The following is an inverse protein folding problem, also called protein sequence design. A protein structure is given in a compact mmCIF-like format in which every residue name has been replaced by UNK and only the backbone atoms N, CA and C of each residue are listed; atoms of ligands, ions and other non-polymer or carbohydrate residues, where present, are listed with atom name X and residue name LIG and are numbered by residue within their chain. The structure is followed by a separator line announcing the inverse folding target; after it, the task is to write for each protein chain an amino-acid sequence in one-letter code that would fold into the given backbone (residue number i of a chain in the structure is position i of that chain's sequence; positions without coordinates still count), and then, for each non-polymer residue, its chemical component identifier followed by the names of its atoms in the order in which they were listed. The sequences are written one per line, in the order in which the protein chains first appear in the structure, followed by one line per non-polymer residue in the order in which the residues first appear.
data_IF_476875557358
#
_entry.id   IF_476875557358
#
_cell.length_a   1.000
_cell.length_b   1.000
_cell.length_c   1.000
_cell.angle_alpha   90.00
_cell.angle_beta   90.00
_cell.angle_gamma   90.00
#
_symmetry.space_group_name_H-M   'P 1'
#
loop_
_entity.id
_entity.type
_entity.pdbx_description
1 polymer ?
#
# COMPACT_ATOMS: atom_id res chain seq x y z
N UNK A 1 -21.80 -13.54 -6.25
CA UNK A 1 -20.46 -13.20 -5.63
C UNK A 1 -19.69 -12.09 -6.20
N UNK A 2 -19.28 -10.87 -6.37
CA UNK A 2 -18.70 -10.05 -6.96
C UNK A 2 -17.49 -10.39 -7.43
N UNK A 3 -16.86 -9.95 -8.93
CA UNK A 3 -15.96 -10.84 -9.70
C UNK A 3 -14.22 -10.07 -8.67
N UNK A 4 -13.86 -10.52 -7.99
CA UNK A 4 -12.95 -10.24 -6.82
C UNK A 4 -11.49 -10.02 -7.98
N UNK A 5 -11.23 -10.34 -9.02
CA UNK A 5 -10.50 -9.84 -9.73
C UNK A 5 -10.34 -8.36 -10.42
N UNK A 6 -11.74 -8.13 -10.87
CA UNK A 6 -12.09 -7.19 -11.64
C UNK A 6 -12.12 -5.75 -10.57
N UNK A 7 -12.59 -5.99 -8.97
CA UNK A 7 -12.40 -5.42 -8.02
C UNK A 7 -10.95 -4.71 -7.93
N UNK A 8 -10.49 -5.77 -7.16
CA UNK A 8 -8.71 -5.61 -7.34
C UNK A 8 -8.19 -4.23 -8.42
N UNK A 9 -8.52 -5.04 -9.99
CA UNK A 9 -7.94 -4.03 -11.02
C UNK A 9 -8.29 -2.70 -10.94
N UNK A 10 -9.91 -2.80 -10.69
CA UNK A 10 -10.69 -1.58 -10.85
C UNK A 10 -9.87 -0.89 -10.09
N UNK A 11 -9.73 -0.96 -8.57
CA UNK A 11 -9.45 -0.24 -7.14
C UNK A 11 -8.11 -0.05 -7.28
N UNK A 12 -7.35 -1.21 -7.48
CA UNK A 12 -5.94 -0.68 -6.99
C UNK A 12 -4.94 -0.75 -8.23
N UNK A 13 -5.67 -1.23 -9.25
CA UNK A 13 -4.82 -1.08 -10.71
C UNK A 13 -3.34 -2.42 -10.81
N UNK A 14 -3.15 -2.90 -12.26
CA UNK A 14 -2.20 -3.27 -12.12
C UNK A 14 -0.59 -2.31 -12.18
N UNK A 15 -0.72 -1.25 -11.61
CA UNK A 15 0.58 -0.09 -11.33
C UNK A 15 0.40 0.08 -10.17
N UNK A 16 -0.17 -0.91 -9.03
CA UNK A 16 0.09 -0.20 -7.68
C UNK A 16 1.58 -0.14 -7.28
N UNK A 17 2.35 -0.92 -7.59
CA UNK A 17 3.39 -0.42 -7.17
C UNK A 17 4.65 0.70 -7.86
N UNK A 18 3.88 1.47 -8.81
CA UNK A 18 4.49 2.60 -9.44
C UNK A 18 4.41 3.65 -8.38
N UNK A 19 4.03 3.91 -7.23
CA UNK A 19 3.65 4.99 -6.02
C UNK A 19 5.33 4.43 -5.40
N UNK A 20 5.52 2.59 -4.87
CA UNK A 20 6.38 2.18 -4.04
C UNK A 20 7.68 2.82 -5.11
N UNK A 21 7.48 2.60 -6.36
CA UNK A 21 9.02 2.16 -7.03
C UNK A 21 9.16 3.99 -6.66
N UNK A 22 8.49 5.27 -6.65
CA UNK A 22 8.66 6.21 -6.94
C UNK A 22 8.94 6.71 -5.40
N UNK A 23 8.71 5.88 -4.07
CA UNK A 23 9.28 5.88 -2.47
C UNK A 23 10.58 5.83 -2.76
N UNK A 24 10.87 4.45 -3.07
CA UNK A 24 12.10 3.97 -2.89
C UNK A 24 13.31 4.70 -4.01
N UNK A 25 12.71 5.69 -4.51
CA UNK A 25 13.68 6.65 -5.59
C UNK A 25 13.89 7.74 -4.80
N UNK A 26 12.53 8.20 -3.88
CA UNK A 26 13.07 9.24 -3.05
C UNK A 26 13.74 9.06 -1.70
N UNK A 27 13.49 7.91 -1.37
CA UNK A 27 14.74 7.51 -0.07
C UNK A 27 16.13 7.33 -0.33
N UNK A 28 16.31 7.04 -1.68
CA UNK A 28 17.56 6.57 -1.80
C UNK A 28 18.25 7.85 -2.73
N UNK A 29 17.41 8.69 -3.25
CA UNK A 29 18.12 10.69 -3.91
C UNK A 29 18.02 11.22 -2.73
N UNK A 30 19.05 12.22 -3.25
CA UNK A 30 19.08 13.21 -2.11
C UNK A 30 18.22 14.54 -2.50
N UNK A 31 17.40 14.31 -3.54
CA UNK A 31 16.73 15.68 -4.34
C UNK A 31 14.86 15.75 -3.79
N UNK A 32 14.85 16.60 -2.98
CA UNK A 32 13.81 17.08 -1.85
C UNK A 32 12.65 17.21 -3.21
N UNK A 33 13.02 17.61 -4.27
CA UNK A 33 12.05 18.09 -5.59
C UNK A 33 11.21 17.34 -5.61
N UNK A 34 11.29 15.71 -5.32
CA UNK A 34 10.28 14.59 -6.04
C UNK A 34 9.35 14.18 -4.41
N UNK A 35 9.60 14.93 -3.25
CA UNK A 35 9.11 14.60 -1.58
C UNK A 35 7.25 14.58 -2.37
N UNK A 36 6.91 15.65 -2.50
CA UNK A 36 5.52 15.81 -2.55
C UNK A 36 4.80 15.00 -3.53
N UNK A 37 5.65 14.97 -4.80
CA UNK A 37 5.11 13.73 -5.74
C UNK A 37 4.81 12.55 -4.99
N UNK A 38 6.19 12.04 -4.39
CA UNK A 38 6.19 10.74 -3.77
C UNK A 38 4.49 10.95 -2.67
N UNK A 39 4.69 11.51 -1.85
CA UNK A 39 3.16 11.77 -1.03
C UNK A 39 1.83 11.59 -1.43
N UNK A 40 1.95 12.63 -2.52
CA UNK A 40 0.83 12.57 -3.35
C UNK A 40 0.16 11.30 -4.16
N UNK A 41 1.70 10.13 -4.50
CA UNK A 41 1.45 8.92 -4.95
C UNK A 41 0.75 7.64 -3.62
N UNK A 42 1.20 8.11 -2.87
CA UNK A 42 1.29 7.20 -1.42
C UNK A 42 -0.24 7.59 -0.47
N UNK A 43 -0.51 8.87 -1.01
CA UNK A 43 -2.10 8.95 -0.95
C UNK A 43 -2.84 8.45 -1.59
N UNK A 44 -2.47 8.26 -3.08
CA UNK A 44 -3.29 7.33 -3.78
C UNK A 44 -3.82 6.01 -3.70
N UNK A 45 -2.00 5.92 -3.32
CA UNK A 45 -2.09 4.15 -3.29
C UNK A 45 -3.29 4.12 -1.67
N UNK A 46 -2.70 4.75 -1.10
CA UNK A 46 -3.50 4.74 0.40
C UNK A 46 -4.96 4.61 -0.06
N UNK A 47 -5.38 5.80 -0.47
CA UNK A 47 -6.90 5.66 -1.01
C UNK A 47 -7.84 4.64 -1.91
N UNK A 48 -7.08 3.80 -2.53
CA UNK A 48 -7.17 2.53 -3.18
C UNK A 48 -7.50 1.37 -2.34
N UNK A 49 -6.70 1.41 -1.23
CA UNK A 49 -6.84 0.38 -0.69
C UNK A 49 -8.29 0.37 0.80
N UNK A 50 -8.34 1.50 1.18
CA UNK A 50 -9.31 2.11 2.10
C UNK A 50 -10.52 1.78 1.21
N UNK A 51 -10.36 2.03 -0.14
CA UNK A 51 -11.71 1.34 -0.95
C UNK A 51 -11.69 0.18 -1.33
N UNK A 52 -11.03 -0.42 -1.48
CA UNK A 52 -10.81 -2.10 -1.68
C UNK A 52 -11.28 -2.68 -0.66
N UNK A 53 -10.48 -2.67 0.92
CA UNK A 53 -10.94 -2.58 2.12
C UNK A 53 -12.55 -2.86 2.10
N UNK A 54 -13.07 -1.76 1.80
CA UNK A 54 -14.69 -1.11 2.02
C UNK A 54 -15.51 -2.28 0.99
N UNK A 55 -14.91 -2.46 -0.45
CA UNK A 55 -16.00 -2.85 -1.47
C UNK A 55 -15.73 -4.60 -0.86
N UNK A 56 -14.76 -5.19 -0.08
CA UNK A 56 -14.63 -6.59 -0.10
C UNK A 56 -15.11 -7.07 1.47
N UNK A 57 -15.72 -5.51 2.50
CA UNK A 57 -15.73 -6.31 3.67
C UNK A 57 -17.22 -6.92 3.96
N UNK A 58 -17.88 -6.36 2.53
CA UNK A 58 -19.64 -7.47 3.03
C UNK A 58 -19.63 -8.52 2.60
N UNK A 59 -18.13 -8.94 1.89
CA UNK A 59 -18.60 -10.54 1.20
C UNK A 59 -18.41 -11.91 2.00
N UNK A 60 -19.21 -12.50 2.06
CA UNK A 60 -18.93 -14.06 2.65
C UNK A 60 -18.10 -14.74 3.04
N UNK A 61 -16.43 -14.25 2.07
CA UNK A 61 -15.33 -15.12 2.16
C UNK A 61 -14.54 -14.21 3.51
N UNK A 62 -14.89 -12.67 3.40
CA UNK A 62 -14.07 -11.86 4.16
C UNK A 62 -14.22 -12.80 5.71
N UNK A 63 -12.73 -13.25 5.83
CA UNK A 63 -12.48 -13.85 7.52
C UNK A 63 -11.71 -12.68 7.79
N UNK A 64 -13.07 -11.87 9.13
CA UNK A 64 -12.85 -10.93 9.94
C UNK A 64 -11.79 -11.04 10.71
N UNK A 65 -10.52 -11.48 10.32
CA UNK A 65 -9.42 -11.99 11.16
C UNK A 65 -8.41 -11.33 10.10
N UNK A 66 -8.21 -12.07 8.96
CA UNK A 66 -7.19 -11.97 7.74
C UNK A 66 -7.17 -11.02 7.38
N UNK A 67 -8.15 -10.61 6.59
CA UNK A 67 -7.69 -9.19 5.73
C UNK A 67 -8.34 -7.98 6.75
N UNK A 68 -8.80 -7.86 8.29
CA UNK A 68 -8.61 -6.91 8.84
C UNK A 68 -7.27 -6.39 9.39
N UNK A 69 -6.21 -8.25 9.61
CA UNK A 69 -5.20 -7.72 10.09
C UNK A 69 -4.24 -6.85 8.65
N UNK A 70 -4.44 -7.63 7.42
CA UNK A 70 -3.52 -7.49 6.36
C UNK A 70 -3.91 -5.65 5.72
N UNK A 71 -5.05 -5.71 5.93
CA UNK A 71 -5.95 -3.84 5.70
C UNK A 71 -4.89 -2.91 6.82
N UNK A 72 -5.01 -3.15 8.21
CA UNK A 72 -4.90 -2.27 8.99
C UNK A 72 -3.44 -2.07 9.02
N UNK A 73 -2.56 -2.89 9.10
CA UNK A 73 -1.15 -3.17 9.10
C UNK A 73 -0.44 -2.21 7.50
N UNK A 74 -1.51 -2.91 6.62
CA UNK A 74 -0.62 -1.67 5.21
C UNK A 74 -1.19 -0.63 5.43
N UNK A 75 -2.46 0.06 5.70
CA UNK A 75 -2.80 1.52 6.09
C UNK A 75 -1.38 2.06 7.20
N UNK A 76 -1.46 1.35 7.94
CA UNK A 76 -0.39 2.03 8.91
C UNK A 76 1.02 1.77 8.61
N UNK A 77 1.37 1.06 7.78
CA UNK A 77 2.58 0.88 7.25
C UNK A 77 2.97 2.41 6.63
N UNK A 78 1.95 2.59 5.34
CA UNK A 78 1.77 4.03 4.32
C UNK A 78 1.70 4.99 5.00
N UNK A 79 0.87 5.16 6.34
CA UNK A 79 1.01 6.66 6.84
C UNK A 79 1.95 6.95 7.56
N UNK A 80 3.33 5.37 8.20
CA UNK A 80 4.72 5.88 8.63
C UNK A 80 5.08 6.45 7.65
N UNK A 81 5.45 5.81 6.37
CA UNK A 81 5.87 5.96 5.09
C UNK A 81 5.92 7.68 4.87
N UNK A 82 5.02 8.18 4.93
CA UNK A 82 4.30 9.45 4.43
C UNK A 82 4.91 10.31 5.47
N UNK A 83 4.83 9.72 6.87
CA UNK A 83 5.76 11.09 7.90
C UNK A 83 6.82 10.72 7.49
N UNK A 84 7.76 9.74 7.54
CA UNK A 84 9.09 9.58 7.64
C UNK A 84 9.99 10.47 6.63
N UNK A 85 8.67 10.40 4.96
CA UNK A 85 9.30 11.51 4.67
C UNK A 85 9.26 13.04 4.29
N UNK A 86 8.80 13.63 5.36
CA UNK A 86 9.00 14.80 5.78
C UNK A 86 9.96 15.47 6.17
N UNK A 87 10.67 14.33 7.02
CA UNK A 87 11.88 14.95 8.26
C UNK A 87 12.79 14.57 7.37
N UNK A 88 13.92 15.52 8.18
CA UNK A 88 15.62 15.58 7.96
C UNK A 88 15.87 14.70 7.99
N UNK A 89 15.60 13.19 7.43
CA UNK A 89 15.85 12.13 8.00
C UNK A 89 17.21 11.32 8.57
N UNK A 90 16.90 11.47 9.77
CA UNK A 90 18.48 10.46 10.35
C UNK A 90 18.95 8.93 9.95
N UNK A 91 19.92 8.61 9.98
CA UNK A 91 20.10 7.12 8.85
C UNK A 91 18.86 6.24 9.79
N UNK A 92 18.45 6.40 10.88
CA UNK A 92 17.64 5.42 11.24
C UNK A 92 15.90 6.11 10.55
N UNK A 93 15.91 6.84 10.43
CA UNK A 93 14.47 7.15 10.02
C UNK A 93 14.56 6.77 8.22
N UNK A 94 15.58 6.60 8.16
CA UNK A 94 15.68 6.16 6.37
C UNK A 94 15.19 4.55 6.10
N UNK A 95 16.36 3.92 7.42
CA UNK A 95 15.81 2.78 7.35
C UNK A 95 14.59 2.59 7.69
N UNK A 96 13.98 3.01 8.36
CA UNK A 96 12.57 2.86 9.15
C UNK A 96 11.61 2.87 7.74
N UNK A 97 12.69 3.61 6.91
CA UNK A 97 11.39 3.90 5.79
C UNK A 97 11.39 2.68 4.81
N UNK A 98 12.72 2.52 4.35
CA UNK A 98 13.02 1.46 3.45
C UNK A 98 12.22 0.19 4.29
N UNK A 99 12.27 -0.13 5.66
CA UNK A 99 11.31 -0.98 6.36
C UNK A 99 9.60 -1.29 5.60
N UNK A 100 9.31 -0.05 6.03
CA UNK A 100 8.04 0.28 5.60
C UNK A 100 7.46 -0.19 3.95
N UNK A 101 8.22 0.40 3.34
CA UNK A 101 8.28 0.48 1.58
C UNK A 101 8.29 -0.89 1.45
N UNK A 102 8.81 -1.94 2.28
CA UNK A 102 9.20 -2.92 1.66
C UNK A 102 7.78 -4.10 1.71
N UNK A 103 7.44 -3.26 3.75
CA UNK A 103 6.23 -4.28 4.03
C UNK A 103 5.14 -4.61 3.18
N UNK A 104 5.03 -2.64 2.27
CA UNK A 104 3.76 -2.25 1.79
C UNK A 104 3.81 -3.17 0.49
N UNK A 105 5.07 -3.48 -0.08
CA UNK A 105 4.90 -4.25 -1.50
C UNK A 105 4.87 -5.65 -1.11
N UNK A 106 5.68 -5.97 -0.21
CA UNK A 106 5.07 -7.33 -0.01
C UNK A 106 3.45 -8.06 0.52
N UNK A 107 2.63 -6.70 1.10
CA UNK A 107 1.50 -6.85 1.34
C UNK A 107 0.48 -6.40 0.36
N UNK A 108 0.98 -5.46 -0.61
CA UNK A 108 0.08 -5.39 -1.80
C UNK A 108 0.13 -6.96 -2.39
N UNK A 109 1.20 -7.74 -2.56
CA UNK A 109 1.32 -8.77 -2.94
C UNK A 109 0.63 -9.81 -2.42
N UNK A 110 0.32 -9.67 -0.94
CA UNK A 110 -0.78 -11.24 -0.46
C UNK A 110 -1.98 -10.72 -0.47
N UNK A 111 -1.97 -9.50 -0.39
CA UNK A 111 -3.77 -9.11 -0.74
C UNK A 111 -4.55 -9.47 -1.77
N UNK A 112 -3.49 -9.27 -2.91
CA UNK A 112 -3.89 -9.63 -4.52
C UNK A 112 -4.20 -11.40 -4.26
N UNK A 113 -2.85 -11.98 -4.21
CA UNK A 113 -2.79 -13.40 -3.93
C UNK A 113 -3.93 -13.86 -3.34
N UNK A 114 -4.42 -13.79 -2.43
CA UNK A 114 -5.52 -14.27 -1.45
C UNK A 114 -6.64 -13.99 -1.96
N UNK A 115 -6.75 -12.66 -2.67
CA UNK A 115 -8.50 -12.12 -3.37
C UNK A 115 -8.74 -12.87 -4.62
N UNK A 116 -7.56 -13.28 -5.71
CA UNK A 116 -7.59 -13.98 -6.36
C UNK A 116 -7.96 -15.23 -6.25
N UNK A 117 -7.35 -16.33 -5.40
CA UNK A 117 -7.67 -17.55 -4.66
C UNK A 117 -8.94 -17.61 -4.24
N UNK A 118 -9.73 -17.13 -3.75
CA UNK A 118 -11.03 -17.01 -3.73
C UNK A 118 -11.63 -16.77 -4.54
N UNK A 119 -11.34 -16.08 -6.09
CA UNK A 119 -12.46 -15.95 -7.47
C UNK A 119 -12.38 -17.40 -7.97
N UNK A 120 -11.85 -18.43 -7.41
CA UNK A 120 -11.66 -19.28 -8.05
C UNK A 120 -12.26 -20.71 -7.43
#
# INVERSE_FOLDING_TARGET
MKDLKKIVNDTIGAESFYPLEKTQSTLFSCDSTNIIFTKDMLNILKSNYEKLNQQIKDEDFYDDYYFDVEFKTLLLAINKLDNLLDSSTSEEDRLEAIICQSHIRSQDKRIREALEELDH
#
